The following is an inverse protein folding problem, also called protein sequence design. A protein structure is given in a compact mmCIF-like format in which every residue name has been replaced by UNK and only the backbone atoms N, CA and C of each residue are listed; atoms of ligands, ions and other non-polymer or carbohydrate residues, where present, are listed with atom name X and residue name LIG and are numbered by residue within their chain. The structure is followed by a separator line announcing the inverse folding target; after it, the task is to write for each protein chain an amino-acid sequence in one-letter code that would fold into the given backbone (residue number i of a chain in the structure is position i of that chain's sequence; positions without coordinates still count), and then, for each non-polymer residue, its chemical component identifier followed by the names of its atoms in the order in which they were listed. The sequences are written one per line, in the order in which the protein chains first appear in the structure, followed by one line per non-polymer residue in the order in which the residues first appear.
data_IF_336560104468
#
_entry.id   IF_336560104468
#
_cell.length_a   1.000
_cell.length_b   1.000
_cell.length_c   1.000
_cell.angle_alpha   90.00
_cell.angle_beta   90.00
_cell.angle_gamma   90.00
#
_symmetry.space_group_name_H-M   'P 1'
#
loop_
_entity.id
_entity.type
_entity.pdbx_description
1 polymer ?
#
# COMPACT_ATOMS: atom_id res chain seq x y z
N UNK A 1 1.45 14.21 -1.05
CA UNK A 1 1.14 12.43 -1.07
C UNK A 1 2.16 12.13 -0.75
N UNK A 2 2.13 10.70 -0.07
CA UNK A 2 2.74 9.66 0.82
C UNK A 2 3.37 9.05 -0.49
N UNK A 3 4.42 8.81 0.05
CA UNK A 3 5.71 8.13 -1.17
C UNK A 3 5.27 6.36 -1.18
N UNK A 4 5.25 5.99 -2.00
CA UNK A 4 4.69 4.02 -2.38
C UNK A 4 6.28 4.31 -3.38
N UNK A 5 7.19 3.32 -2.83
CA UNK A 5 7.68 2.67 -3.97
C UNK A 5 6.90 1.35 -4.46
N UNK A 6 7.41 0.39 -5.83
CA UNK A 6 6.84 -0.18 -6.29
C UNK A 6 7.57 -1.32 -7.44
N UNK A 7 7.73 -2.49 -7.06
CA UNK A 7 8.23 -2.85 -8.13
C UNK A 7 7.29 -4.27 -8.31
N UNK A 8 7.68 -4.52 -9.79
CA UNK A 8 6.40 -5.91 -9.75
C UNK A 8 7.64 -6.76 -11.14
N UNK A 9 7.57 -7.68 -10.43
CA UNK A 9 8.47 -9.42 -11.64
C UNK A 9 6.97 -10.04 -12.34
N UNK A 10 7.39 -10.33 -13.92
CA UNK A 10 6.28 -10.61 -14.60
C UNK A 10 6.87 -12.52 -15.04
N UNK A 11 6.05 -13.03 -14.51
CA UNK A 11 6.50 -14.75 -14.70
C UNK A 11 5.03 -15.39 -15.06
N UNK A 12 5.14 -15.81 -16.48
CA UNK A 12 3.70 -16.66 -16.73
C UNK A 12 2.89 -16.41 -16.94
N UNK A 13 2.48 -14.46 -16.74
CA UNK A 13 0.72 -14.06 -17.24
C UNK A 13 1.36 -13.99 -15.41
N UNK A 14 1.42 -14.26 -14.07
CA UNK A 14 1.34 -13.73 -12.85
C UNK A 14 2.43 -12.25 -12.25
N UNK A 15 2.35 -11.64 -12.43
CA UNK A 15 2.84 -10.32 -11.94
C UNK A 15 2.69 -10.41 -10.13
N UNK A 16 4.38 -10.10 -9.81
CA UNK A 16 4.36 -10.38 -8.20
C UNK A 16 4.78 -8.73 -7.81
N UNK A 17 4.16 -8.16 -7.26
CA UNK A 17 3.73 -6.89 -6.86
C UNK A 17 4.26 -6.50 -5.54
N UNK A 18 4.93 -5.59 -5.61
CA UNK A 18 6.18 -5.72 -4.44
C UNK A 18 5.74 -4.20 -3.87
N UNK A 19 5.26 -3.71 -2.85
CA UNK A 19 4.93 -2.17 -2.15
C UNK A 19 6.15 -2.51 -0.95
N UNK A 20 6.36 -0.98 -0.76
CA UNK A 20 6.82 -0.13 0.29
C UNK A 20 6.26 1.29 0.62
N UNK A 21 5.66 1.29 1.34
CA UNK A 21 5.08 2.77 1.88
C UNK A 21 5.16 3.35 3.21
N UNK A 22 5.82 4.21 2.47
CA UNK A 22 6.67 5.16 3.80
C UNK A 22 5.36 5.75 4.58
N UNK A 23 5.30 5.63 5.65
CA UNK A 23 4.24 5.55 6.53
C UNK A 23 4.28 5.22 8.44
N UNK A 24 4.10 5.99 9.28
CA UNK A 24 4.13 6.09 10.73
C UNK A 24 3.65 4.97 11.15
N UNK A 25 2.78 4.32 10.76
CA UNK A 25 1.34 3.53 11.46
C UNK A 25 1.61 3.64 12.95
N UNK A 26 1.42 4.60 13.74
CA UNK A 26 0.89 4.87 14.84
C UNK A 26 -0.20 4.15 15.29
N UNK A 27 0.14 3.14 16.54
CA UNK A 27 -0.73 2.55 17.34
C UNK A 27 -1.28 3.36 18.74
N UNK A 28 -2.51 3.58 19.12
CA UNK A 28 -2.68 3.90 20.15
C UNK A 28 -2.16 4.04 21.53
N UNK A 29 -1.77 2.41 21.53
CA UNK A 29 -1.29 2.20 23.04
C UNK A 29 0.09 2.21 22.83
N UNK A 30 1.10 2.89 22.26
CA UNK A 30 2.41 3.47 22.28
C UNK A 30 2.05 4.61 22.95
N UNK A 31 2.53 4.62 24.40
CA UNK A 31 2.68 5.33 25.08
C UNK A 31 4.02 6.43 24.46
N UNK A 32 4.30 7.46 24.07
CA UNK A 32 5.24 8.24 23.81
C UNK A 32 5.87 9.05 25.23
N UNK A 33 6.89 8.39 25.94
CA UNK A 33 7.53 8.99 26.52
C UNK A 33 7.85 10.92 27.06
N UNK A 34 7.10 11.34 25.92
CA UNK A 34 7.07 12.95 25.55
C UNK A 34 5.08 13.20 26.03
N UNK A 35 4.92 13.73 26.85
CA UNK A 35 3.13 13.94 27.28
C UNK A 35 2.38 14.55 26.80
N UNK A 36 2.79 14.72 25.19
CA UNK A 36 1.51 14.82 24.14
C UNK A 36 0.87 13.52 23.69
N UNK A 37 -0.56 13.01 24.35
CA UNK A 37 -1.01 11.81 23.69
C UNK A 37 -0.75 11.56 22.21
N UNK A 38 -0.25 10.06 21.91
CA UNK A 38 -0.12 10.18 20.37
C UNK A 38 -1.54 9.68 20.14
N UNK A 39 -1.39 10.57 19.19
CA UNK A 39 -2.87 10.51 17.66
C UNK A 39 -2.76 9.64 16.77
N UNK A 40 -3.37 8.58 17.24
CA UNK A 40 -3.52 6.98 16.08
C UNK A 40 -3.11 7.43 14.40
N UNK A 41 -2.65 7.04 14.26
CA UNK A 41 -2.44 7.33 12.88
C UNK A 41 -1.72 6.20 11.97
N UNK A 42 -2.53 5.59 10.70
CA UNK A 42 -2.97 4.53 10.27
C UNK A 42 -3.57 4.64 8.87
N UNK A 43 -3.17 3.45 7.95
CA UNK A 43 -3.29 3.31 6.78
C UNK A 43 -4.50 2.52 7.13
N UNK A 44 -5.91 3.10 6.05
CA UNK A 44 -6.90 2.54 6.15
C UNK A 44 -7.73 1.12 5.20
N UNK A 45 -7.06 1.83 4.38
CA UNK A 45 -7.47 1.54 3.28
C UNK A 45 -6.41 0.78 1.84
N UNK A 46 -6.19 -0.24 1.37
CA UNK A 46 -5.21 -0.12 0.07
C UNK A 46 -6.14 -0.85 -0.69
N UNK A 47 -5.61 -0.38 -2.43
CA UNK A 47 -6.28 -0.97 -3.67
C UNK A 47 -5.70 -1.17 -4.69
N UNK A 48 -5.24 -2.00 -5.05
CA UNK A 48 -4.77 -2.10 -6.28
C UNK A 48 -5.60 -2.69 -7.40
N UNK A 49 -5.41 -1.71 -8.54
CA UNK A 49 -6.09 -2.47 -10.14
C UNK A 49 -5.17 -2.59 -11.01
N UNK A 50 -5.10 -3.29 -11.98
CA UNK A 50 -5.23 -3.66 -13.40
C UNK A 50 -5.51 -3.21 -14.40
N UNK A 51 -5.36 -2.02 -15.16
CA UNK A 51 -5.62 -1.45 -16.12
C UNK A 51 -7.14 -1.20 -15.29
N UNK A 52 -7.00 -0.72 -14.72
CA UNK A 52 -8.14 0.36 -13.85
C UNK A 52 -9.23 -0.50 -13.07
N UNK A 53 -9.00 -1.69 -13.30
CA UNK A 53 -10.23 -2.72 -12.83
C UNK A 53 -9.66 -3.25 -11.46
N UNK A 54 -10.00 -3.26 -10.69
CA UNK A 54 -9.75 -3.60 -8.81
C UNK A 54 -9.68 -5.14 -9.02
N UNK A 55 -8.04 -5.40 -8.59
CA UNK A 55 -8.15 -6.94 -8.41
C UNK A 55 -7.71 -6.70 -6.79
N UNK A 56 -7.34 -5.88 -6.14
CA UNK A 56 -7.06 -6.17 -4.83
C UNK A 56 -8.08 -5.13 -3.92
N UNK A 57 -8.39 -4.91 -2.91
CA UNK A 57 -8.78 -4.54 -1.43
C UNK A 57 -8.46 -4.70 -0.02
N UNK A 58 -7.53 -4.06 0.34
CA UNK A 58 -6.99 -4.21 1.83
C UNK A 58 -7.85 -3.25 3.01
N UNK A 59 -8.11 -4.03 3.64
CA UNK A 59 -9.23 -3.00 5.25
C UNK A 59 -7.95 -3.24 6.39
N UNK A 60 -6.99 -2.17 6.74
CA UNK A 60 -5.77 -2.15 7.91
C UNK A 60 -6.42 -1.22 9.31
N UNK A 61 -5.75 -2.47 10.06
CA UNK A 61 -6.00 -1.84 11.68
C UNK A 61 -4.75 -1.03 12.03
N UNK A 62 -4.04 -0.62 13.66
CA UNK A 62 -2.98 -0.32 13.83
C UNK A 62 -2.08 -1.29 14.18
N UNK A 63 -2.57 -2.58 13.79
CA UNK A 63 -2.12 -3.91 14.04
C UNK A 63 -0.66 -3.98 13.28
N UNK A 64 -0.69 -2.96 12.05
CA UNK A 64 0.06 -3.32 11.04
C UNK A 64 1.56 -2.16 11.14
N UNK A 65 3.02 -3.02 10.91
CA UNK A 65 3.71 -2.36 11.63
C UNK A 65 4.02 -1.17 10.68
N UNK A 66 5.34 0.05 11.05
CA UNK A 66 5.62 1.10 10.41
C UNK A 66 6.55 0.73 9.37
N UNK A 67 6.23 1.44 8.26
CA UNK A 67 6.72 1.46 6.93
C UNK A 67 6.45 0.17 5.92
N UNK A 68 4.99 -0.22 5.82
CA UNK A 68 4.32 -1.30 5.67
C UNK A 68 5.00 -1.90 4.09
N UNK A 69 5.32 -3.16 4.22
CA UNK A 69 5.30 -4.12 3.49
C UNK A 69 4.28 -5.10 2.89
N UNK A 70 3.87 -4.66 1.41
CA UNK A 70 2.66 -5.78 0.76
C UNK A 70 2.95 -6.28 -0.30
N UNK A 71 3.19 -7.48 -0.32
CA UNK A 71 3.10 -8.39 -1.48
C UNK A 71 1.68 -9.09 -2.08
N UNK A 72 1.31 -9.01 -3.30
CA UNK A 72 0.84 -9.68 -3.38
C UNK A 72 0.44 -10.21 -5.16
N UNK A 73 -0.37 -10.93 -5.81
CA UNK A 73 0.33 -11.47 -7.29
C UNK A 73 -1.45 -11.03 -8.09
N UNK A 74 -0.95 -10.57 -8.99
CA UNK A 74 -2.17 -10.71 -10.48
C UNK A 74 -1.82 -11.51 -11.57
N UNK A 75 -3.01 -12.46 -11.55
CA UNK A 75 -3.04 -13.36 -13.05
C UNK A 75 -3.66 -12.35 -13.91
N UNK A 76 -2.96 -12.77 -15.15
CA UNK A 76 -3.62 -12.66 -16.51
C UNK A 76 -2.70 -11.07 -17.06
N UNK A 77 -1.75 -10.89 -16.42
CA UNK A 77 -0.79 -9.58 -16.55
C UNK A 77 -0.15 -10.14 -17.69
N UNK A 78 -0.05 -9.24 -18.83
CA UNK A 78 0.55 -8.93 -19.87
C UNK A 78 1.78 -7.74 -20.03
N UNK A 79 2.88 -7.53 -20.88
CA UNK A 79 4.08 -6.65 -20.82
C UNK A 79 2.96 -5.26 -21.17
N UNK A 80 3.03 -4.54 -21.08
CA UNK A 80 2.33 -2.77 -21.35
C UNK A 80 1.17 -2.89 -20.80
N UNK A 81 0.89 -3.35 -19.79
CA UNK A 81 -0.29 -3.30 -18.90
C UNK A 81 -0.06 -2.63 -17.70
N UNK A 82 -1.10 -1.57 -17.01
CA UNK A 82 -1.04 -0.93 -16.16
C UNK A 82 -1.22 -1.65 -14.80
N UNK A 83 -0.56 -1.62 -13.47
CA UNK A 83 -0.48 -1.67 -12.09
C UNK A 83 -0.67 -0.16 -11.31
N UNK A 84 -2.14 -0.21 -10.90
CA UNK A 84 -1.64 1.28 -10.25
C UNK A 84 -2.19 1.09 -8.28
N UNK A 85 -1.60 1.29 -7.53
CA UNK A 85 -1.89 1.28 -6.06
C UNK A 85 -2.76 2.41 -5.71
N UNK A 86 -3.19 2.43 -4.65
CA UNK A 86 -3.37 3.72 -3.76
C UNK A 86 -3.79 3.02 -2.47
N UNK A 87 -3.27 3.85 -1.15
CA UNK A 87 -3.63 3.90 0.34
C UNK A 87 -4.33 5.15 0.40
N UNK A 88 -5.49 5.38 1.51
CA UNK A 88 -5.77 5.89 2.69
C UNK A 88 -5.70 5.83 4.19
N UNK A 89 -5.60 7.10 4.31
CA UNK A 89 -4.93 7.21 6.13
C UNK A 89 -6.08 7.67 6.72
N UNK A 90 -6.18 7.00 8.03
CA UNK A 90 -7.46 7.96 9.01
C UNK A 90 -7.34 9.18 9.34
N UNK A 91 -6.03 9.95 8.71
CA UNK A 91 -5.71 11.39 9.11
C UNK A 91 -6.01 12.30 7.78
N UNK A 92 -6.90 11.37 6.45
CA UNK A 92 -6.96 11.87 5.45
C UNK A 92 -5.91 12.17 4.20
N UNK A 93 -4.61 11.67 4.53
CA UNK A 93 -3.51 11.40 3.39
C UNK A 93 -3.70 10.26 2.49
N UNK A 94 -3.24 10.17 1.49
CA UNK A 94 -3.36 9.14 0.61
C UNK A 94 -1.70 8.93 0.07
N UNK A 95 -1.61 8.30 -0.57
CA UNK A 95 -0.41 7.74 -1.64
C UNK A 95 -1.07 6.73 -2.53
N UNK A 96 -0.21 7.31 -3.78
CA UNK A 96 -1.07 6.56 -5.46
C UNK A 96 0.24 6.33 -6.13
N UNK A 97 0.66 5.44 -6.80
CA UNK A 97 1.71 4.76 -7.63
C UNK A 97 1.40 4.31 -8.57
N UNK A 98 1.47 3.82 -9.90
CA UNK A 98 1.44 3.23 -11.08
C UNK A 98 2.66 2.99 -12.08
N UNK A 99 2.71 1.61 -12.37
CA UNK A 99 3.89 1.06 -13.10
C UNK A 99 3.39 0.51 -14.41
N UNK A 100 4.06 0.59 -15.08
CA UNK A 100 3.75 -0.26 -16.57
C UNK A 100 3.98 -1.45 -16.55
N UNK A 101 3.97 -2.61 -16.74
CA UNK A 101 4.62 -3.40 -16.09
C UNK A 101 5.56 -4.31 -17.99
N UNK A 102 6.78 -4.25 -17.39
CA UNK A 102 7.52 -4.61 -18.71
C UNK A 102 7.84 -6.12 -19.20
#
# INVERSE_FOLDING_TARGET
MGTISMQVDLDNGIAAVELRMLHPMLAGHVQQDSGTGATVHFIQLVQARHNGRQVMEAQWSTSVARDPRLVFYVAGVVPGDTISVEWHDNKGQSGHHAITVT
#
